data_IF_094733701197
#
_entry.id   IF_094733701197
#
_cell.length_a   1.000
_cell.length_b   1.000
_cell.length_c   1.000
_cell.angle_alpha   90.00
_cell.angle_beta   90.00
_cell.angle_gamma   90.00
#
_symmetry.space_group_name_H-M   'P 1'
#
loop_
_entity.id
_entity.type
_entity.pdbx_description
1 polymer ?
#
# COMPACT_ATOMS: atom_id res chain seq x y z
N UNK A 1 9.40 18.01 4.63
CA UNK A 1 9.31 17.07 5.04
C UNK A 1 8.15 15.90 4.66
N UNK A 2 8.41 14.61 4.58
CA UNK A 2 7.48 13.99 3.45
C UNK A 2 6.38 13.12 4.42
N UNK A 3 5.33 12.43 3.76
CA UNK A 3 4.36 12.03 4.45
C UNK A 3 3.90 10.83 3.06
N UNK A 4 4.31 9.43 3.82
CA UNK A 4 3.45 8.28 2.99
C UNK A 4 2.35 8.24 3.33
N UNK A 5 1.15 8.05 2.13
CA UNK A 5 -0.20 8.57 2.23
C UNK A 5 -0.50 7.23 1.38
N UNK A 6 -1.31 6.55 1.94
CA UNK A 6 -2.21 5.47 1.19
C UNK A 6 -3.58 6.15 0.49
N UNK A 7 -3.07 5.78 -0.50
CA UNK A 7 -4.68 6.42 -1.95
C UNK A 7 -5.79 6.01 -1.86
N UNK A 8 -5.54 4.65 -0.85
CA UNK A 8 -6.95 4.00 -0.70
C UNK A 8 -7.31 3.13 -1.76
N UNK A 9 -8.42 2.12 -1.98
CA UNK A 9 -8.89 1.44 -2.59
C UNK A 9 -8.51 1.30 -3.93
N UNK A 10 -8.81 1.97 -4.26
CA UNK A 10 -9.17 2.66 -6.00
C UNK A 10 -10.47 3.74 -6.55
N UNK A 11 -11.38 3.65 -5.83
CA UNK A 11 -12.22 4.69 -5.61
C UNK A 11 -11.82 6.20 -5.24
N UNK A 12 -11.61 7.25 -6.27
CA UNK A 12 -10.75 8.47 -5.26
C UNK A 12 -11.82 9.09 -3.92
N UNK A 13 -12.84 8.67 -3.98
CA UNK A 13 -13.73 9.15 -2.36
C UNK A 13 -13.18 8.22 -1.06
N UNK A 14 -12.38 7.31 -1.43
CA UNK A 14 -12.02 6.58 -0.38
C UNK A 14 -10.56 7.22 0.05
N UNK A 15 -9.91 7.97 -0.53
CA UNK A 15 -8.78 8.37 0.43
C UNK A 15 -9.66 9.02 1.47
N UNK A 16 -8.37 8.76 2.34
CA UNK A 16 -8.77 9.57 4.36
C UNK A 16 -8.72 11.51 3.42
N UNK A 17 -9.26 11.83 4.44
CA UNK A 17 -9.52 13.34 4.69
C UNK A 17 -8.40 14.11 4.84
N UNK A 18 -7.27 13.31 5.61
CA UNK A 18 -5.63 13.64 5.76
C UNK A 18 -5.23 13.87 4.11
N UNK A 19 -5.32 12.54 4.23
CA UNK A 19 -4.44 12.21 2.50
C UNK A 19 -4.64 13.08 1.49
N UNK A 20 -5.99 13.36 0.96
CA UNK A 20 -6.72 14.15 0.65
C UNK A 20 -5.82 15.50 0.44
N UNK A 21 -6.41 16.49 2.32
CA UNK A 21 -5.40 17.44 2.64
C UNK A 21 -3.62 17.21 2.19
N UNK A 22 -3.20 16.58 2.09
CA UNK A 22 -2.00 16.37 1.75
C UNK A 22 -1.41 16.28 0.70
N UNK A 23 -2.32 15.62 -0.60
CA UNK A 23 -2.27 15.91 -1.93
C UNK A 23 -2.34 17.56 -2.29
N UNK A 24 -3.70 18.20 -1.78
CA UNK A 24 -4.06 19.65 -1.92
C UNK A 24 -2.51 20.28 -1.84
N UNK A 25 -1.68 20.07 -0.57
CA UNK A 25 -0.95 21.00 -0.21
C UNK A 25 0.62 20.85 -1.25
N UNK A 26 0.92 19.18 -1.74
CA UNK A 26 1.99 18.67 -2.18
C UNK A 26 2.63 19.64 -2.89
N UNK A 27 3.98 19.52 -3.26
CA UNK A 27 5.06 20.63 -3.96
C UNK A 27 5.47 19.66 -4.79
N UNK A 28 5.71 18.08 -4.23
CA UNK A 28 6.06 17.15 -4.86
C UNK A 28 5.50 15.95 -4.28
N UNK A 29 4.88 15.08 -5.61
CA UNK A 29 4.16 13.76 -5.11
C UNK A 29 4.78 12.43 -5.94
N UNK A 30 5.59 11.31 -5.12
CA UNK A 30 5.88 10.20 -5.77
C UNK A 30 4.67 9.01 -5.89
N UNK A 31 3.81 8.60 -6.56
CA UNK A 31 3.33 7.77 -6.68
C UNK A 31 3.60 6.40 -7.28
N UNK A 32 2.74 5.09 -6.85
CA UNK A 32 3.19 3.96 -7.02
C UNK A 32 2.32 3.31 -8.21
N UNK A 33 2.88 4.12 -9.25
CA UNK A 33 1.99 3.48 -10.42
C UNK A 33 0.74 3.62 -10.80
N UNK A 34 0.76 2.32 -12.27
CA UNK A 34 -0.55 2.26 -12.31
C UNK A 34 -1.86 1.76 -11.23
N UNK A 35 -1.65 1.47 -10.22
CA UNK A 35 -2.20 1.05 -9.23
C UNK A 35 -3.36 2.32 -8.25
N UNK A 36 -3.04 3.18 -8.92
CA UNK A 36 -3.02 4.70 -7.93
C UNK A 36 -4.09 5.33 -9.24
N UNK A 37 -5.38 5.44 -8.48
CA UNK A 37 -6.59 6.32 -9.34
C UNK A 37 -5.68 7.56 -9.59
N UNK A 38 -5.75 7.98 -11.06
CA UNK A 38 -5.08 8.92 -11.88
C UNK A 38 -5.87 10.02 -11.37
N UNK A 39 -7.23 10.29 -11.03
CA UNK A 39 -8.06 11.60 -10.48
C UNK A 39 -7.37 11.98 -9.08
N UNK A 40 -6.83 11.33 -8.31
CA UNK A 40 -6.23 12.19 -7.19
C UNK A 40 -5.49 12.68 -7.72
N UNK A 41 -4.50 12.69 -8.54
CA UNK A 41 -3.66 13.41 -8.98
C UNK A 41 -4.02 15.14 -9.66
N UNK A 42 -5.22 15.05 -9.78
CA UNK A 42 -5.89 15.92 -10.28
C UNK A 42 -6.01 17.43 -9.14
N UNK A 43 -6.30 16.77 -7.87
CA UNK A 43 -6.60 17.34 -6.38
C UNK A 43 -5.62 18.43 -5.97
N UNK A 44 -4.36 18.13 -6.97
CA UNK A 44 -2.92 19.02 -6.66
C UNK A 44 -2.69 20.48 -6.93
N UNK A 45 -1.97 21.24 -6.27
CA UNK A 45 -2.29 22.49 -6.63
C UNK A 45 -1.25 22.95 -8.06
N UNK A 46 -1.58 23.93 -8.59
CA UNK A 46 -0.92 24.09 -9.72
C UNK A 46 0.83 24.29 -9.52
N UNK A 47 1.64 23.29 -10.05
CA UNK A 47 3.03 23.64 -10.26
C UNK A 47 3.38 22.33 -9.15
N UNK A 48 2.84 21.33 -8.52
CA UNK A 48 3.35 20.37 -8.22
C UNK A 48 3.83 19.49 -9.22
N UNK A 49 5.10 18.95 -8.49
CA UNK A 49 6.28 17.84 -9.68
C UNK A 49 5.57 16.35 -9.13
N UNK A 50 5.36 15.76 -10.53
CA UNK A 50 4.68 14.33 -9.97
C UNK A 50 5.63 13.46 -10.86
N UNK A 51 5.66 12.41 -10.14
CA UNK A 51 6.65 11.25 -10.55
C UNK A 51 6.00 10.06 -10.42
N UNK A 52 6.55 9.24 -11.19
CA UNK A 52 5.73 7.62 -11.57
C UNK A 52 6.80 6.90 -10.97
N UNK A 53 6.70 6.38 -9.89
CA UNK A 53 7.43 5.18 -9.11
C UNK A 53 8.00 3.84 -9.39
N UNK A 54 6.76 3.87 -10.44
CA UNK A 54 7.12 2.19 -10.75
C UNK A 54 8.26 2.26 -12.42
N UNK A 55 8.32 3.37 -12.80
CA UNK A 55 9.67 3.04 -13.70
C UNK A 55 11.34 3.61 -12.54
N UNK A 56 11.36 3.61 -11.51
CA UNK A 56 12.58 4.31 -10.84
C UNK A 56 12.75 3.51 -10.25
N UNK A 57 14.00 3.38 -9.49
CA UNK A 57 14.89 2.49 -8.45
C UNK A 57 14.45 3.40 -7.32
N UNK A 58 14.68 2.37 -6.16
CA UNK A 58 14.84 2.91 -5.01
C UNK A 58 15.54 4.32 -4.79
N UNK A 59 16.51 4.44 -4.93
CA UNK A 59 17.65 5.58 -5.20
C UNK A 59 17.29 6.46 -6.04
N UNK A 60 16.67 6.63 -7.00
CA UNK A 60 15.97 7.78 -7.71
C UNK A 60 14.79 8.08 -6.53
N UNK A 61 14.08 7.43 -6.01
CA UNK A 61 12.85 7.82 -5.64
C UNK A 61 13.51 8.81 -4.23
N UNK A 62 14.82 7.74 -3.83
CA UNK A 62 15.27 8.70 -2.36
C UNK A 62 15.61 10.47 -2.68
N UNK A 63 16.24 9.85 -4.12
CA UNK A 63 17.13 11.55 -4.61
C UNK A 63 15.95 12.46 -4.82
N UNK A 64 14.91 12.35 -5.22
CA UNK A 64 13.98 13.07 -5.70
C UNK A 64 13.12 14.07 -3.84
N UNK A 65 13.44 13.03 -3.08
CA UNK A 65 13.07 13.23 -1.61
C UNK A 65 13.91 14.16 -1.02
N UNK A 66 15.17 13.75 -1.19
CA UNK A 66 16.36 14.42 -0.21
C UNK A 66 16.65 15.93 -1.21
N UNK A 67 16.20 16.06 -2.55
CA UNK A 67 16.12 17.52 -3.51
C UNK A 67 14.88 18.23 -2.88
N UNK A 68 14.25 17.26 -2.79
CA UNK A 68 12.60 18.53 -2.16
C UNK A 68 12.93 18.65 -1.10
N UNK A 69 13.43 18.31 -0.40
CA UNK A 69 13.75 18.24 1.34
C UNK A 69 14.72 19.68 1.54
N UNK A 70 15.82 20.23 0.64
CA UNK A 70 16.95 20.74 0.83
C UNK A 70 15.30 22.11 0.08
N UNK A 71 14.80 22.00 -0.64
CA UNK A 71 14.20 23.00 -0.81
C UNK A 71 13.40 23.93 -0.59
N UNK A 72 13.09 23.11 0.81
CA UNK A 72 11.95 22.88 2.07
C UNK A 72 10.32 22.64 1.58
N UNK A 73 10.00 22.11 0.26
CA UNK A 73 9.27 21.64 -0.33
C UNK A 73 8.26 20.49 0.38
N UNK A 74 7.11 20.21 0.62
CA UNK A 74 6.54 18.97 0.88
C UNK A 74 6.33 18.48 -0.14
N UNK A 75 6.70 16.84 0.33
CA UNK A 75 6.60 15.51 -0.72
C UNK A 75 5.85 14.61 -0.11
N UNK A 76 4.72 14.42 -1.04
CA UNK A 76 3.77 13.14 -0.76
C UNK A 76 4.34 11.94 -1.34
N UNK A 77 4.42 10.83 -0.50
CA UNK A 77 4.83 9.66 -1.28
C UNK A 77 3.29 8.51 -1.19
N UNK A 78 2.99 8.57 -2.15
CA UNK A 78 1.28 7.99 -2.51
C UNK A 78 1.28 6.20 -2.77
N UNK A 79 0.96 5.59 -2.06
CA UNK A 79 0.89 4.49 -2.10
C UNK A 79 -0.44 3.58 -2.49
N UNK A 80 -0.69 3.13 -3.37
CA UNK A 80 -1.82 2.08 -3.03
C UNK A 80 -2.62 1.67 -1.75
N UNK A 81 -3.85 1.59 -1.54
CA UNK A 81 -4.43 1.32 -0.63
C UNK A 81 -3.65 1.49 0.45
N UNK A 82 -3.54 0.87 1.50
CA UNK A 82 -2.46 1.62 3.00
C UNK A 82 -0.90 0.69 3.03
N UNK A 83 -0.03 1.72 2.45
CA UNK A 83 0.92 1.43 2.54
C UNK A 83 1.93 0.50 3.91
N UNK A 84 1.11 0.43 4.95
CA UNK A 84 1.94 -0.74 5.98
C UNK A 84 1.53 -2.30 5.60
N UNK A 85 0.49 -2.54 4.63
CA UNK A 85 0.45 -3.79 4.12
C UNK A 85 1.12 -4.00 2.65
N UNK A 86 2.13 -4.67 2.37
CA UNK A 86 3.31 -4.61 1.94
C UNK A 86 3.79 -3.42 0.65
N UNK A 87 3.27 -2.29 1.36
CA UNK A 87 3.71 -1.38 0.60
C UNK A 87 5.56 -0.53 0.63
N UNK A 88 6.03 -1.69 0.83
CA UNK A 88 7.83 -1.36 0.68
C UNK A 88 7.99 -0.16 0.95
N UNK A 89 7.60 0.60 2.59
CA UNK A 89 7.63 1.80 2.80
C UNK A 89 9.19 1.90 3.47
N UNK A 90 9.27 0.84 4.40
CA UNK A 90 10.16 0.47 5.69
C UNK A 90 11.80 1.08 5.13
N UNK A 91 12.10 -0.01 3.94
CA UNK A 91 13.67 0.93 3.23
C UNK A 91 13.81 2.50 2.95
N UNK A 92 12.16 2.64 2.47
CA UNK A 92 12.53 4.50 2.04
C UNK A 92 12.66 4.96 4.05
N UNK A 93 12.06 4.77 4.44
CA UNK A 93 11.95 5.38 5.82
C UNK A 93 13.28 5.33 6.99
N UNK A 94 13.79 3.79 6.33
CA UNK A 94 15.42 3.40 7.49
C UNK A 94 16.57 4.82 6.60
N UNK A 95 16.41 4.84 5.41
CA UNK A 95 17.19 6.00 4.99
C UNK A 95 17.00 7.19 5.45
N UNK A 96 15.83 7.44 5.22
CA UNK A 96 15.07 8.75 6.21
C UNK A 96 15.80 8.92 7.75
N UNK A 97 15.71 7.83 8.28
CA UNK A 97 16.24 8.14 9.56
C UNK A 97 17.47 8.04 9.63
N UNK A 98 18.03 7.10 9.02
CA UNK A 98 19.81 7.84 8.95
C UNK A 98 20.22 8.99 8.63
N UNK A 99 19.48 10.04 7.87
CA UNK A 99 19.71 11.22 7.64
C UNK A 99 18.65 12.33 8.09
N UNK A 100 18.60 11.40 9.12
CA UNK A 100 17.60 12.82 10.35
C UNK A 100 16.88 13.44 9.50
N UNK A 101 15.68 12.86 8.70
CA UNK A 101 14.80 13.61 7.82
C UNK A 101 13.55 13.25 8.11
N UNK A 102 12.76 14.10 8.98
CA UNK A 102 11.49 14.22 8.92
C UNK A 102 10.48 13.44 8.02
N UNK A 103 9.53 12.39 8.32
CA UNK A 103 8.34 12.06 7.80
C UNK A 103 7.44 11.68 9.05
N UNK A 104 6.32 11.35 7.99
CA UNK A 104 5.01 10.98 9.09
C UNK A 104 4.12 9.75 7.72
N UNK A 105 3.26 9.21 8.61
CA UNK A 105 2.51 8.13 7.49
C UNK A 105 0.96 8.75 8.01
N UNK A 106 0.14 8.74 6.59
CA UNK A 106 -0.91 8.72 6.91
C UNK A 106 -1.69 7.17 6.14
N UNK A 107 -2.65 6.65 7.16
CA UNK A 107 -3.22 5.41 7.21
C UNK A 107 -4.03 5.81 5.34
N UNK A 108 -4.79 4.37 4.78
CA UNK A 108 -5.62 4.48 3.64
C UNK A 108 -6.19 3.18 4.04
N UNK A 109 -7.80 3.65 3.33
CA UNK A 109 -8.51 2.27 2.93
C UNK A 109 -7.63 1.11 2.27
N UNK A 110 -7.25 -0.14 3.06
CA UNK A 110 -6.70 -1.35 2.14
C UNK A 110 -7.77 -1.73 0.89
N UNK A 111 -7.07 -2.59 0.20
CA UNK A 111 -7.48 -3.02 -1.11
C UNK A 111 -9.05 -4.32 -0.39
N UNK A 112 -8.41 -4.69 0.36
CA UNK A 112 -9.42 -5.55 1.14
C UNK A 112 -10.51 -5.29 2.08
N UNK A 113 -10.27 -4.01 2.83
CA UNK A 113 -11.57 -3.34 3.27
C UNK A 113 -12.55 -2.82 1.97
N UNK A 114 -11.94 -2.52 0.95
CA UNK A 114 -12.63 -2.08 -0.49
C UNK A 114 -13.03 -3.28 -1.18
N UNK A 115 -12.42 -4.58 -1.19
CA UNK A 115 -13.00 -5.23 -1.77
C UNK A 115 -14.58 -6.01 -0.74
N UNK A 116 -14.39 -6.27 0.09
CA UNK A 116 -15.13 -6.54 1.38
C UNK A 116 -16.59 -5.83 0.97
N UNK A 117 -16.76 -3.93 1.09
CA UNK A 117 -17.51 -3.00 0.44
C UNK A 117 -17.39 -3.44 -0.64
N UNK A 118 -17.45 -4.25 -1.61
CA UNK A 118 -17.98 -3.73 -2.91
C UNK A 118 -18.54 -5.38 -3.30
N UNK A 119 -18.37 -6.30 -2.23
CA UNK A 119 -19.12 -7.14 -2.21
C UNK A 119 -20.28 -7.14 -0.91
N UNK A 120 -20.16 -6.12 -0.63
CA UNK A 120 -21.25 -6.40 0.71
C UNK A 120 -21.11 -7.61 1.96
N UNK A 121 -19.35 -7.86 2.31
CA UNK A 121 -19.28 -9.32 2.73
C UNK A 121 -18.42 -7.98 4.19
N UNK A 122 -18.84 -9.33 5.49
CA UNK A 122 -17.97 -9.39 6.68
C UNK A 122 -17.34 -10.25 7.03
N UNK A 123 -15.63 -10.04 7.46
CA UNK A 123 -15.03 -11.13 7.22
C UNK A 123 -14.80 -11.84 8.82
N UNK A 124 -15.57 -11.43 9.21
CA UNK A 124 -15.61 -11.88 10.90
C UNK A 124 -17.25 -12.24 11.15
N UNK A 125 -17.91 -13.54 10.58
CA UNK A 125 -19.06 -14.13 11.07
C UNK A 125 -18.81 -14.91 12.12
N UNK A 126 -20.01 -14.61 12.76
CA UNK A 126 -20.55 -15.72 14.24
C UNK A 126 -20.53 -17.27 13.93
N UNK A 127 -19.92 -18.30 14.06
CA UNK A 127 -20.01 -19.33 13.83
C UNK A 127 -19.65 -19.88 12.36
N UNK A 128 -18.62 -18.69 12.01
CA UNK A 128 -17.96 -19.49 10.22
C UNK A 128 -16.46 -19.32 10.62
N UNK A 129 -15.60 -17.65 11.00
CA UNK A 129 -15.25 -17.43 11.48
C UNK A 129 -14.78 -16.00 12.11
N UNK A 130 -14.06 -16.10 12.98
CA UNK A 130 -13.96 -14.74 13.97
C UNK A 130 -12.46 -14.11 13.91
N UNK A 131 -11.67 -14.71 12.65
CA UNK A 131 -9.99 -14.55 12.29
C UNK A 131 -9.68 -14.02 11.14
N UNK A 132 -9.09 -13.23 10.71
CA UNK A 132 -8.54 -12.65 9.58
C UNK A 132 -6.68 -12.79 9.50
N UNK A 133 -6.19 -13.94 8.41
CA UNK A 133 -5.15 -14.03 8.21
C UNK A 133 -4.57 -13.22 6.92
N UNK A 134 -4.01 -12.27 6.90
CA UNK A 134 -3.86 -11.05 6.00
C UNK A 134 -2.18 -11.78 5.55
N UNK A 135 -2.22 -12.69 4.11
CA UNK A 135 -0.64 -12.93 3.61
C UNK A 135 -0.56 -12.71 2.61
N UNK A 136 0.02 -13.71 1.58
CA UNK A 136 0.54 -13.52 0.45
C UNK A 136 0.96 -15.25 -0.08
N UNK A 137 1.52 -15.69 -1.42
CA UNK A 137 2.00 -16.53 -1.98
C UNK A 137 3.89 -16.23 -1.82
N UNK A 138 4.26 -16.92 -2.02
CA UNK A 138 5.75 -17.07 -2.13
C UNK A 138 5.35 -16.05 -3.71
N UNK A 139 6.71 -15.48 -3.85
CA UNK A 139 7.01 -15.09 -5.53
C UNK A 139 8.18 -14.77 -5.44
N UNK A 140 8.98 -13.33 -5.93
CA UNK A 140 10.34 -13.25 -6.07
C UNK A 140 11.00 -13.43 -4.41
N UNK A 141 10.47 -13.10 -3.67
CA UNK A 141 10.89 -13.26 -2.32
C UNK A 141 9.92 -13.91 -1.76
N UNK A 142 11.00 -15.09 -0.83
CA UNK A 142 10.22 -16.25 0.13
C UNK A 142 9.04 -15.88 1.01
N UNK A 143 8.17 -16.71 1.50
CA UNK A 143 7.64 -16.82 2.82
C UNK A 143 8.14 -17.86 3.61
N UNK A 144 8.06 -17.35 5.15
CA UNK A 144 8.48 -18.37 5.82
C UNK A 144 7.59 -19.31 5.52
N UNK A 145 8.13 -20.42 5.86
CA UNK A 145 7.42 -21.82 5.70
C UNK A 145 6.30 -22.16 7.01
N UNK A 146 6.14 -21.95 8.00
CA UNK A 146 5.07 -21.63 8.51
C UNK A 146 4.02 -20.85 8.54
N UNK A 147 4.12 -19.86 7.29
CA UNK A 147 3.43 -18.76 7.12
C UNK A 147 2.66 -19.34 5.71
N UNK A 148 3.12 -20.40 5.16
CA UNK A 148 3.00 -21.01 4.17
C UNK A 148 1.13 -20.97 4.25
N UNK A 149 0.50 -20.93 2.42
CA UNK A 149 -0.90 -20.92 2.18
C UNK A 149 -1.88 -22.24 3.53
N UNK A 150 -1.29 -23.46 3.24
CA UNK A 150 -1.50 -24.36 3.70
C UNK A 150 -1.49 -24.61 4.75
N UNK A 151 -0.47 -24.33 5.82
CA UNK A 151 -0.25 -23.79 7.16
C UNK A 151 -1.34 -23.12 7.62
N UNK A 152 -1.43 -21.74 6.82
CA UNK A 152 -2.85 -20.47 7.57
C UNK A 152 -4.29 -21.10 6.98
N UNK A 153 -4.52 -22.25 6.16
CA UNK A 153 -5.66 -22.93 5.54
C UNK A 153 -6.06 -23.74 6.57
N UNK A 154 -5.21 -24.05 7.16
CA UNK A 154 -5.45 -25.56 8.41
C UNK A 154 -5.89 -24.98 9.59
N UNK A 155 -5.89 -23.58 9.66
CA UNK A 155 -6.23 -22.28 11.20
C UNK A 155 -8.27 -22.12 10.88
N UNK A 156 -8.66 -22.55 9.39
CA UNK A 156 -10.32 -22.73 8.89
C UNK A 156 -10.59 -20.97 8.71
N UNK A 157 -9.87 -20.15 9.10
CA UNK A 157 -9.85 -18.69 9.26
C UNK A 157 -10.08 -18.30 8.16
N UNK A 158 -10.56 -17.04 7.68
CA UNK A 158 -11.14 -15.81 6.77
C UNK A 158 -9.40 -15.59 6.08
N UNK A 159 -9.03 -15.92 4.92
CA UNK A 159 -7.96 -15.57 4.35
C UNK A 159 -7.69 -14.53 3.39
N UNK A 160 -7.13 -13.39 3.61
CA UNK A 160 -6.90 -12.53 2.81
C UNK A 160 -5.59 -12.40 1.82
N UNK A 161 -5.34 -13.11 0.65
CA UNK A 161 -3.99 -13.17 -0.14
C UNK A 161 -3.91 -12.15 -0.81
N UNK A 162 -3.13 -11.53 -0.87
CA UNK A 162 -2.20 -10.27 -1.41
C UNK A 162 -1.28 -10.97 -2.34
N UNK A 163 -1.13 -9.74 -3.93
CA UNK A 163 -0.07 -10.21 -4.66
C UNK A 163 -0.07 -11.59 -5.18
N UNK A 164 -1.14 -11.95 -4.90
CA UNK A 164 -1.27 -13.63 -5.82
C UNK A 164 -2.43 -13.84 -6.50
N UNK A 165 -3.25 -12.57 -7.01
CA UNK A 165 -4.04 -12.27 -8.60
C UNK A 165 -3.69 -13.45 -9.68
N UNK A 166 -2.45 -13.59 -10.53
CA UNK A 166 -2.06 -14.22 -11.21
C UNK A 166 -1.88 -15.31 -10.93
N UNK A 167 -1.98 -16.18 -9.48
CA UNK A 167 -1.62 -17.68 -9.04
C UNK A 167 -2.94 -18.00 -8.68
N UNK A 168 -3.91 -17.61 -9.51
CA UNK A 168 -5.75 -18.51 -8.40
C UNK A 168 -5.47 -19.85 -8.22
N UNK A 169 -4.87 -20.61 -9.26
CA UNK A 169 -5.38 -21.92 -10.06
C UNK A 169 -4.32 -22.83 -8.63
N UNK A 170 -3.06 -22.31 -8.87
CA UNK A 170 -1.85 -22.20 -7.66
C UNK A 170 -2.66 -22.18 -5.99
N UNK A 171 -2.96 -21.34 -5.72
CA UNK A 171 -3.63 -20.68 -4.52
C UNK A 171 -5.31 -21.76 -4.22
N UNK A 172 -5.40 -21.82 -5.02
CA UNK A 172 -6.93 -22.79 -5.09
C UNK A 172 -6.40 -24.31 -4.46
N UNK A 173 -5.57 -24.62 -5.25
CA UNK A 173 -4.70 -26.23 -4.61
C UNK A 173 -3.99 -25.94 -3.41
N UNK A 174 -3.54 -25.19 -3.29
CA UNK A 174 -3.11 -24.73 -2.07
C UNK A 174 -3.92 -24.69 -0.65
N UNK A 175 -4.76 -23.75 -1.05
CA UNK A 175 -5.93 -24.18 0.09
C UNK A 175 -6.82 -25.16 0.21
N UNK A 176 -6.55 -25.97 -0.02
CA UNK A 176 -7.45 -27.05 -0.49
C UNK A 176 -6.64 -28.00 0.20
N UNK A 177 -5.64 -28.18 0.00
CA UNK A 177 -4.39 -29.19 0.86
C UNK A 177 -4.18 -28.74 2.28
N UNK A 178 -4.58 -27.55 2.60
CA UNK A 178 -4.24 -27.23 4.01
C UNK A 178 -5.76 -27.52 4.84
#
# INVERSE_FOLDING_TARGET
MIHFVGAGSGAADLITVRGKKYLEKADVIIYAGSLVNPVLLDETKGGCRIYNSAKMTLEEVLEVMFQAEKEGKMTVRLHTGDPCLYGAIREQMDVLDERGIAYDYCPGVSSFSGAASALNLEYTLPGVSQSVVITRMAGRTPVPEKESIESFAAHHATMVVFLSAGMLDELSGRLIAG
#
